data_IF_338830504555
#
_entry.id   IF_338830504555
#
_cell.length_a   1.000
_cell.length_b   1.000
_cell.length_c   1.000
_cell.angle_alpha   90.00
_cell.angle_beta   90.00
_cell.angle_gamma   90.00
#
_symmetry.space_group_name_H-M   'P 1'
#
loop_
_entity.id
_entity.type
_entity.pdbx_description
1 polymer ?
#
# COMPACT_ATOMS: atom_id res chain seq x y z
N UNK A 1 -7.16 23.83 5.87
CA UNK A 1 -6.95 23.09 4.92
C UNK A 1 -7.69 22.44 5.17
N UNK A 2 -9.12 22.10 4.12
CA UNK A 2 -10.10 20.93 4.31
C UNK A 2 -9.61 19.43 3.87
N UNK A 3 -9.85 18.30 4.89
CA UNK A 3 -9.44 17.44 4.87
C UNK A 3 -11.08 16.39 4.41
N UNK A 4 -11.08 15.30 3.80
CA UNK A 4 -12.35 14.28 3.89
C UNK A 4 -11.56 13.08 3.91
N UNK A 5 -12.54 12.73 4.78
CA UNK A 5 -12.28 11.20 5.10
C UNK A 5 -13.23 10.32 4.33
N UNK A 6 -12.53 9.40 3.72
CA UNK A 6 -13.89 8.46 2.50
C UNK A 6 -13.63 7.01 3.38
N UNK A 7 -15.09 6.48 3.45
CA UNK A 7 -15.12 4.74 3.96
C UNK A 7 -16.51 4.78 3.03
N UNK A 8 -15.56 3.18 2.41
CA UNK A 8 -17.08 2.65 1.94
C UNK A 8 -17.11 1.58 2.76
N UNK A 9 -18.66 0.80 2.81
CA UNK A 9 -18.82 0.17 3.57
C UNK A 9 -19.96 -1.17 3.05
N UNK A 10 -19.86 -2.66 2.98
CA UNK A 10 -21.19 -3.03 2.88
C UNK A 10 -21.12 -4.16 3.92
N UNK A 11 -22.36 -3.86 4.63
CA UNK A 11 -23.09 -4.78 5.72
C UNK A 11 -22.79 -5.12 6.74
N UNK A 12 -21.90 -3.93 7.16
CA UNK A 12 -20.58 -3.70 8.27
C UNK A 12 -20.93 -2.73 9.43
N UNK A 13 -22.46 -2.50 9.54
CA UNK A 13 -22.42 -0.75 10.46
C UNK A 13 -22.09 -1.22 11.52
N UNK A 14 -21.99 -1.87 12.59
CA UNK A 14 -20.79 -2.22 13.50
C UNK A 14 -19.63 -1.77 13.49
N UNK A 15 -19.05 -2.08 12.42
CA UNK A 15 -17.04 -2.08 12.19
C UNK A 15 -17.75 -0.42 12.11
N UNK A 16 -18.05 -0.24 10.98
CA UNK A 16 -18.46 1.66 10.60
C UNK A 16 -18.59 2.06 11.74
N UNK A 17 -19.70 1.91 12.83
CA UNK A 17 -20.11 2.73 13.70
C UNK A 17 -18.28 2.81 14.81
N UNK A 18 -17.87 1.96 14.67
CA UNK A 18 -16.49 1.44 15.57
C UNK A 18 -15.70 2.72 14.87
N UNK A 19 -15.23 2.58 13.50
CA UNK A 19 -14.50 3.70 12.61
C UNK A 19 -14.74 4.97 12.64
N UNK A 20 -16.31 5.18 12.69
CA UNK A 20 -16.46 6.60 12.92
C UNK A 20 -16.34 6.99 14.73
N UNK A 21 -16.44 6.33 15.40
CA UNK A 21 -16.15 6.59 16.99
C UNK A 21 -14.88 7.12 17.46
N UNK A 22 -13.87 6.08 16.59
CA UNK A 22 -12.40 6.48 16.85
C UNK A 22 -11.95 7.56 16.24
N UNK A 23 -12.41 8.02 14.56
CA UNK A 23 -12.37 9.30 14.28
C UNK A 23 -13.12 10.08 15.11
N UNK A 24 -14.00 10.22 15.88
CA UNK A 24 -14.69 11.41 16.75
C UNK A 24 -13.94 11.41 18.01
N UNK A 25 -13.10 10.80 18.54
CA UNK A 25 -12.11 10.61 19.39
C UNK A 25 -11.04 11.49 19.26
N UNK A 26 -10.55 12.01 17.97
CA UNK A 26 -9.40 12.87 17.77
C UNK A 26 -9.57 14.35 17.90
N UNK A 27 -8.56 15.02 18.21
CA UNK A 27 -8.62 16.37 18.96
C UNK A 27 -8.79 17.11 17.38
N UNK A 28 -10.18 17.88 17.19
CA UNK A 28 -10.73 19.15 16.73
C UNK A 28 -9.83 19.78 16.47
N UNK A 29 -9.29 19.94 17.59
CA UNK A 29 -8.34 21.27 17.16
C UNK A 29 -7.26 21.63 16.70
N UNK A 30 -6.63 19.99 16.52
CA UNK A 30 -5.63 19.67 16.04
C UNK A 30 -5.83 19.23 14.11
N UNK A 31 -6.91 18.58 14.22
CA UNK A 31 -7.60 18.28 12.69
C UNK A 31 -7.71 19.45 11.47
N UNK A 32 -8.23 20.31 12.18
CA UNK A 32 -8.59 21.34 11.93
C UNK A 32 -10.00 21.08 10.96
N UNK A 33 -10.24 21.72 9.77
CA UNK A 33 -11.28 21.39 9.01
C UNK A 33 -11.46 20.30 8.08
N UNK A 34 -12.29 19.00 8.53
CA UNK A 34 -12.50 17.64 7.99
C UNK A 34 -14.11 17.89 7.74
N UNK A 35 -14.59 16.55 7.10
CA UNK A 35 -15.74 16.16 6.66
C UNK A 35 -15.51 14.86 6.76
N UNK A 36 -16.44 13.93 6.85
CA UNK A 36 -16.64 12.44 6.49
C UNK A 36 -17.66 12.31 5.34
N UNK A 37 -17.31 11.12 4.64
CA UNK A 37 -18.12 10.50 3.78
C UNK A 37 -18.08 9.24 3.29
N UNK A 38 -19.21 8.41 4.39
CA UNK A 38 -19.57 6.92 4.21
C UNK A 38 -19.91 6.52 2.65
N UNK A 39 -19.42 6.04 2.12
CA UNK A 39 -19.84 5.37 1.17
C UNK A 39 -21.28 4.04 1.76
N UNK A 40 -22.01 3.82 1.36
CA UNK A 40 -22.67 2.60 1.58
C UNK A 40 -22.63 1.98 -0.08
N UNK A 41 -22.29 1.24 0.40
CA UNK A 41 -21.75 0.01 -1.04
C UNK A 41 -22.61 -0.87 -1.58
N UNK A 42 -24.13 -0.68 -1.63
CA UNK A 42 -25.26 -1.57 -1.46
C UNK A 42 -25.26 -2.64 -0.95
N UNK A 43 -25.45 -2.13 0.50
CA UNK A 43 -25.85 -3.02 1.91
C UNK A 43 -27.32 -2.91 1.65
N UNK A 44 -27.48 -4.67 2.36
CA UNK A 44 -29.02 -4.62 2.30
C UNK A 44 -29.86 -3.98 3.25
N UNK A 45 -29.04 -3.48 4.56
CA UNK A 45 -29.77 -2.55 5.20
C UNK A 45 -28.73 -1.60 5.24
N UNK A 46 -29.49 -0.05 4.95
CA UNK A 46 -28.48 1.06 5.17
C UNK A 46 -28.48 1.31 6.52
N UNK A 47 -26.87 1.85 6.42
CA UNK A 47 -26.28 2.10 7.73
C UNK A 47 -26.98 3.41 7.74
N UNK A 48 -26.73 3.86 9.38
CA UNK A 48 -27.48 5.10 9.95
C UNK A 48 -26.13 5.70 10.43
N UNK A 49 -25.59 6.19 10.63
CA UNK A 49 -24.48 7.26 11.20
C UNK A 49 -25.24 8.52 11.11
N UNK A 50 -24.35 8.50 12.69
CA UNK A 50 -25.11 9.84 12.76
C UNK A 50 -24.45 11.52 11.48
N UNK A 51 -25.38 12.16 11.99
CA UNK A 51 -25.09 13.42 10.73
C UNK A 51 -23.63 14.40 11.05
N UNK A 52 -23.33 14.16 12.59
CA UNK A 52 -21.66 14.82 13.31
C UNK A 52 -21.10 13.84 14.14
N UNK A 53 -19.64 13.56 14.39
CA UNK A 53 -19.07 12.42 14.74
C UNK A 53 -18.84 13.02 16.18
N UNK A 54 -18.66 13.40 17.70
CA UNK A 54 -18.60 13.48 18.81
C UNK A 54 -17.62 15.18 18.73
N UNK A 55 -16.67 14.70 17.98
CA UNK A 55 -15.73 15.93 17.87
C UNK A 55 -16.30 17.21 16.64
N UNK A 56 -17.40 16.71 16.71
CA UNK A 56 -18.09 17.78 15.39
C UNK A 56 -17.95 18.02 14.33
N UNK A 57 -17.35 16.74 13.82
CA UNK A 57 -16.70 16.56 12.34
C UNK A 57 -18.35 16.04 11.53
N UNK A 58 -18.61 17.04 10.50
CA UNK A 58 -19.95 16.56 10.45
C UNK A 58 -19.68 15.22 8.89
N UNK A 59 -20.26 14.48 8.79
CA UNK A 59 -20.58 12.80 8.42
C UNK A 59 -21.95 12.93 7.20
N UNK A 60 -22.16 12.37 6.26
CA UNK A 60 -22.75 12.25 5.50
C UNK A 60 -22.61 10.75 4.83
N UNK A 61 -23.29 10.12 3.93
CA UNK A 61 -23.82 9.14 3.70
C UNK A 61 -23.66 9.05 2.03
N UNK A 62 -23.17 8.66 1.09
CA UNK A 62 -23.48 8.06 -0.12
C UNK A 62 -23.84 6.74 -0.43
N UNK A 63 -25.02 6.37 -0.98
CA UNK A 63 -25.66 5.06 -1.10
C UNK A 63 -25.37 4.97 -2.57
N UNK A 64 -24.91 4.29 -2.78
CA UNK A 64 -24.91 3.20 -4.29
C UNK A 64 -25.54 1.90 -4.40
N UNK A 65 -26.08 1.81 -5.51
CA UNK A 65 -27.47 1.00 -5.80
C UNK A 65 -26.60 -0.32 -6.08
N UNK A 66 -25.45 -0.72 -6.43
CA UNK A 66 -24.87 -1.39 -7.15
C UNK A 66 -23.40 -1.93 -5.69
N UNK A 67 -22.79 -2.82 -5.81
CA UNK A 67 -21.73 -2.86 -4.98
C UNK A 67 -20.57 -2.68 -6.10
N UNK A 68 -19.72 -1.42 -5.93
CA UNK A 68 -19.01 -1.49 -7.29
C UNK A 68 -17.41 -1.53 -6.23
N UNK A 69 -17.20 -2.24 -5.22
CA UNK A 69 -15.77 -2.96 -4.30
C UNK A 69 -14.94 -1.34 -4.28
N UNK A 70 -13.81 -1.82 -4.05
CA UNK A 70 -12.97 -0.50 -4.15
C UNK A 70 -13.18 0.77 -4.96
N UNK A 71 -13.65 0.63 -6.09
CA UNK A 71 -13.99 1.97 -6.65
C UNK A 71 -15.28 2.63 -6.55
N UNK A 72 -15.79 2.08 -5.46
CA UNK A 72 -17.08 3.39 -4.63
C UNK A 72 -16.80 4.61 -4.23
N UNK A 73 -15.13 4.26 -3.86
CA UNK A 73 -14.59 5.24 -3.06
C UNK A 73 -14.50 6.58 -4.07
N UNK A 74 -14.81 6.23 -5.58
CA UNK A 74 -14.64 7.18 -6.69
C UNK A 74 -15.90 8.77 -6.56
N UNK A 75 -16.84 7.71 -6.02
CA UNK A 75 -18.14 8.29 -5.94
C UNK A 75 -17.85 9.64 -4.63
N UNK A 76 -17.44 9.31 -3.36
CA UNK A 76 -17.01 9.79 -2.35
C UNK A 76 -15.65 10.66 -2.98
N UNK A 77 -14.62 10.25 -3.93
CA UNK A 77 -14.14 11.52 -4.15
C UNK A 77 -14.28 12.65 -4.84
N UNK A 78 -15.14 12.76 -5.56
CA UNK A 78 -15.92 13.70 -6.91
C UNK A 78 -16.68 14.60 -5.95
N UNK A 79 -17.82 13.95 -4.89
CA UNK A 79 -18.15 14.54 -3.77
C UNK A 79 -17.41 15.51 -2.87
N UNK A 80 -16.30 15.19 -2.57
CA UNK A 80 -15.37 15.97 -1.74
C UNK A 80 -15.15 17.22 -1.82
N UNK A 81 -15.01 18.25 -0.64
CA UNK A 81 -14.05 19.00 -0.81
C UNK A 81 -12.65 19.45 -0.23
N UNK A 82 -12.35 18.30 0.35
CA UNK A 82 -10.63 18.30 1.01
C UNK A 82 -10.16 18.18 -0.23
N UNK A 83 -8.85 18.63 -0.09
CA UNK A 83 -7.64 19.04 -0.36
C UNK A 83 -7.12 17.61 -0.81
N UNK A 84 -7.34 17.01 0.33
CA UNK A 84 -6.51 15.15 0.45
C UNK A 84 -7.71 14.32 1.10
N UNK A 85 -7.80 13.04 0.35
CA UNK A 85 -8.70 12.58 0.67
C UNK A 85 -7.72 11.42 1.75
N UNK A 86 -8.61 11.21 2.53
CA UNK A 86 -8.15 10.52 3.73
C UNK A 86 -8.80 8.75 3.78
N UNK A 87 -8.21 7.92 2.41
CA UNK A 87 -8.83 6.29 2.08
C UNK A 87 -8.97 5.78 3.35
N UNK A 88 -9.95 5.16 4.46
CA UNK A 88 -9.83 4.11 5.17
C UNK A 88 -10.88 3.12 4.67
N UNK A 89 -10.98 1.78 4.86
CA UNK A 89 -11.83 0.81 5.25
C UNK A 89 -12.76 1.04 6.44
N UNK A 90 -13.74 0.20 6.56
CA UNK A 90 -14.82 0.63 7.17
C UNK A 90 -14.18 0.12 8.74
N UNK A 91 -13.40 -0.95 8.76
CA UNK A 91 -12.73 -1.18 10.07
C UNK A 91 -11.06 -0.92 10.27
N UNK A 92 -11.05 0.53 9.85
CA UNK A 92 -9.90 1.30 9.83
C UNK A 92 -10.04 2.54 10.15
N UNK A 93 -8.58 3.16 11.10
CA UNK A 93 -8.87 4.17 12.03
C UNK A 93 -7.64 5.21 12.52
N UNK A 94 -7.66 6.06 12.00
CA UNK A 94 -6.60 6.88 12.80
C UNK A 94 -6.35 6.93 14.14
N UNK A 95 -4.81 6.39 14.65
CA UNK A 95 -4.67 6.37 15.93
C UNK A 95 -4.31 7.86 16.73
N UNK A 96 -4.22 8.94 16.23
CA UNK A 96 -3.89 10.05 16.55
C UNK A 96 -3.93 10.90 15.01
N UNK A 97 -3.23 12.44 15.29
CA UNK A 97 -3.76 13.68 14.32
C UNK A 97 -2.26 14.00 13.65
N UNK A 98 -1.21 13.21 13.59
CA UNK A 98 0.25 13.24 13.62
C UNK A 98 -0.07 13.51 11.72
N UNK A 99 -0.94 12.81 11.47
CA UNK A 99 -0.99 12.72 10.03
C UNK A 99 -1.14 14.17 9.56
N UNK A 100 -1.87 14.79 9.89
CA UNK A 100 -2.29 17.03 9.53
C UNK A 100 -0.67 17.29 9.20
N UNK A 101 0.04 17.00 10.43
CA UNK A 101 1.43 17.76 9.93
C UNK A 101 1.90 17.44 8.79
N UNK A 102 1.88 15.83 8.90
CA UNK A 102 2.51 15.29 7.31
C UNK A 102 1.92 15.92 5.88
N UNK A 103 0.56 15.74 5.62
CA UNK A 103 0.37 16.17 4.92
C UNK A 103 0.24 17.77 4.52
N UNK A 104 0.11 18.90 6.03
CA UNK A 104 0.47 20.55 5.45
C UNK A 104 1.93 20.21 5.22
N UNK A 105 2.72 19.97 5.45
CA UNK A 105 4.09 19.85 5.21
C UNK A 105 4.20 19.52 3.66
N UNK A 106 3.48 18.44 3.05
CA UNK A 106 3.92 17.52 1.83
C UNK A 106 4.22 18.72 0.47
N UNK A 107 5.66 18.77 0.05
CA UNK A 107 5.37 19.01 -1.02
C UNK A 107 4.42 18.71 -2.50
N UNK A 108 4.05 19.51 -3.40
CA UNK A 108 3.80 18.97 -4.42
C UNK A 108 3.38 18.14 -5.16
N UNK A 109 4.64 17.44 -5.23
CA UNK A 109 4.97 16.48 -5.75
C UNK A 109 4.88 14.87 -5.53
N UNK A 110 4.30 15.20 -4.43
CA UNK A 110 3.85 14.19 -3.26
C UNK A 110 2.79 14.01 -3.48
N UNK A 111 1.93 12.79 -4.26
CA UNK A 111 0.68 12.70 -4.66
C UNK A 111 0.03 12.19 -3.62
N UNK A 112 0.46 10.70 -2.88
CA UNK A 112 -0.09 10.02 -1.67
C UNK A 112 1.21 10.01 -0.84
N UNK A 113 0.66 9.79 0.63
CA UNK A 113 0.89 9.06 1.67
C UNK A 113 0.65 8.00 2.38
N UNK A 114 1.41 7.10 2.14
CA UNK A 114 1.16 5.75 2.94
C UNK A 114 1.26 5.66 4.47
N UNK A 115 0.07 5.39 5.24
CA UNK A 115 0.11 4.98 6.86
C UNK A 115 1.14 3.97 7.35
N UNK A 116 1.82 3.80 8.25
CA UNK A 116 1.84 2.99 9.52
C UNK A 116 0.86 2.38 9.67
N UNK A 117 0.03 0.73 8.81
CA UNK A 117 -0.92 0.17 9.63
C UNK A 117 -0.37 -0.67 10.54
N UNK A 118 -0.97 -0.39 11.64
CA UNK A 118 -1.14 -1.44 12.59
C UNK A 118 -2.23 -2.20 12.91
N UNK A 119 -1.98 -3.44 13.02
CA UNK A 119 -3.16 -5.05 13.28
C UNK A 119 -3.33 -4.57 14.89
N UNK A 120 -4.46 -5.48 14.70
CA UNK A 120 -4.44 -5.52 16.45
C UNK A 120 -4.20 -6.61 17.26
N UNK A 121 -3.27 -7.75 16.86
CA UNK A 121 -2.25 -8.28 17.29
C UNK A 121 -0.63 -7.93 17.16
N UNK A 122 -0.57 -6.60 16.73
CA UNK A 122 0.45 -5.33 16.99
C UNK A 122 1.26 -5.75 16.55
N UNK A 123 1.09 -6.55 15.01
CA UNK A 123 1.54 -6.43 13.88
C UNK A 123 1.70 -5.42 12.82
N UNK A 124 2.41 -4.97 11.58
CA UNK A 124 1.68 -4.35 10.86
C UNK A 124 1.24 -4.95 9.66
N UNK A 125 0.05 -4.29 8.63
CA UNK A 125 -0.37 -4.43 7.52
C UNK A 125 0.85 -4.83 6.37
N UNK A 126 0.11 -6.59 5.85
CA UNK A 126 1.47 -6.49 4.64
C UNK A 126 0.36 -6.00 3.65
N UNK A 127 1.67 -5.66 2.75
CA UNK A 127 1.39 -4.74 0.88
C UNK A 127 2.26 -3.46 0.81
N UNK A 128 1.45 -3.23 -0.56
CA UNK A 128 2.46 -2.10 -0.42
C UNK A 128 3.76 -2.55 -1.48
N UNK A 129 4.58 -1.80 -1.47
CA UNK A 129 5.64 -1.21 -2.25
C UNK A 129 6.20 0.38 -1.45
N UNK A 130 7.28 0.88 -1.92
CA UNK A 130 7.99 2.29 -1.28
C UNK A 130 7.27 3.01 -2.04
N UNK A 131 6.55 2.93 -3.26
CA UNK A 131 5.73 3.99 -3.81
C UNK A 131 4.52 3.19 -4.26
N UNK A 132 4.17 2.23 -3.60
CA UNK A 132 2.34 1.66 -3.69
C UNK A 132 1.70 1.46 -2.04
N UNK A 133 0.73 2.27 -2.28
CA UNK A 133 0.26 2.39 -0.94
C UNK A 133 -0.79 1.39 -0.75
N UNK A 134 -1.37 1.66 0.75
CA UNK A 134 -2.25 0.12 1.09
C UNK A 134 -3.96 1.16 1.29
N UNK A 135 -5.03 0.52 0.39
CA UNK A 135 -6.31 0.92 0.51
C UNK A 135 -6.83 1.89 1.75
N UNK A 136 -6.11 0.84 3.32
CA UNK A 136 -7.32 1.39 4.15
C UNK A 136 -6.56 1.98 5.40
N UNK A 137 -5.70 2.78 4.63
CA UNK A 137 -4.58 3.97 5.50
C UNK A 137 -3.63 4.56 3.81
N UNK A 138 -4.24 5.62 3.32
CA UNK A 138 -3.95 6.37 2.18
C UNK A 138 -4.32 7.81 2.88
N UNK A 139 -2.97 8.90 2.42
CA UNK A 139 -3.82 9.93 2.06
C UNK A 139 -3.34 10.60 0.20
N UNK A 140 -4.44 10.95 -0.38
CA UNK A 140 -4.25 10.94 -1.84
C UNK A 140 -4.62 12.45 -1.62
N UNK A 141 -4.25 12.96 -2.42
CA UNK A 141 -4.46 14.75 -3.65
C UNK A 141 -5.77 14.56 -4.35
N UNK A 142 -6.31 15.20 -4.17
CA UNK A 142 -7.75 14.96 -4.10
C UNK A 142 -8.11 15.18 -5.91
N UNK A 143 -7.58 16.82 -6.38
CA UNK A 143 -7.09 17.05 -7.81
C UNK A 143 -6.90 16.23 -8.57
N UNK A 144 -5.63 15.13 -8.21
CA UNK A 144 -4.66 14.21 -8.40
C UNK A 144 -5.72 13.21 -8.96
N UNK A 145 -5.86 12.39 -7.63
CA UNK A 145 -7.04 11.69 -7.46
C UNK A 145 -8.29 11.05 -8.74
N UNK A 146 -8.92 12.76 -8.96
CA UNK A 146 -9.83 13.00 -9.58
C UNK A 146 -8.99 13.22 -11.33
N UNK A 147 -7.98 14.19 -11.59
CA UNK A 147 -7.25 14.09 -12.61
C UNK A 147 -7.09 12.59 -13.62
N UNK A 148 -6.88 11.46 -12.49
CA UNK A 148 -5.80 10.62 -13.40
C UNK A 148 -7.35 9.48 -13.10
N UNK A 149 -8.73 9.67 -12.95
CA UNK A 149 -9.52 8.91 -13.03
C UNK A 149 -10.19 7.92 -11.73
N UNK A 150 -9.61 8.23 -10.51
CA UNK A 150 -9.67 7.13 -9.38
C UNK A 150 -8.98 5.83 -9.34
N UNK A 151 -9.96 4.72 -8.94
CA UNK A 151 -9.99 3.72 -8.69
C UNK A 151 -10.29 2.53 -10.59
N UNK A 152 -9.68 2.16 -11.04
CA UNK A 152 -10.32 1.13 -12.29
C UNK A 152 -11.35 -0.25 -11.75
N UNK A 153 -13.12 0.38 -11.64
CA UNK A 153 -13.61 -0.47 -11.35
C UNK A 153 -13.72 -2.01 -11.51
N UNK A 154 -12.68 -1.93 -12.55
CA UNK A 154 -13.06 -3.79 -13.13
C UNK A 154 -12.01 -4.26 -12.36
N UNK A 155 -11.14 -3.89 -11.26
CA UNK A 155 -10.30 -4.96 -10.48
C UNK A 155 -11.23 -5.25 -9.60
N UNK A 156 -12.34 -4.39 -9.20
CA UNK A 156 -13.09 -4.94 -7.97
C UNK A 156 -12.64 -4.93 -6.82
N UNK A 157 -11.51 -5.92 -6.45
CA UNK A 157 -10.72 -5.67 -5.27
C UNK A 157 -9.27 -6.44 -5.53
N UNK A 158 -8.26 -6.07 -4.72
CA UNK A 158 -6.92 -6.14 -5.11
C UNK A 158 -6.27 -5.99 -6.27
N UNK A 159 -4.67 -4.79 -6.24
CA UNK A 159 -3.77 -4.49 -6.61
C UNK A 159 -4.65 -2.94 -7.75
N UNK A 160 -6.04 -2.73 -7.39
CA UNK A 160 -6.50 -1.32 -7.86
C UNK A 160 -5.41 -0.43 -7.68
N UNK A 161 -4.97 -0.30 -6.03
CA UNK A 161 -3.23 0.71 -5.64
C UNK A 161 -2.11 0.81 -6.50
N UNK A 162 -2.09 -0.72 -7.03
CA UNK A 162 -0.94 -0.55 -7.73
C UNK A 162 -1.17 0.17 -9.50
N UNK A 163 -2.21 -0.02 -10.25
CA UNK A 163 -2.93 0.72 -11.39
C UNK A 163 -2.86 1.89 -11.04
N UNK A 164 -3.18 2.55 -9.78
CA UNK A 164 -3.45 3.69 -9.62
C UNK A 164 -2.26 4.74 -9.35
N UNK A 165 -0.98 3.46 -8.39
CA UNK A 165 0.59 4.24 -8.14
C UNK A 165 1.03 3.87 -9.15
N UNK A 166 1.20 3.49 -10.32
CA UNK A 166 1.78 3.37 -11.80
C UNK A 166 1.08 4.43 -12.32
N UNK A 167 -0.16 5.04 -12.71
CA UNK A 167 -0.92 6.46 -13.24
C UNK A 167 -0.27 7.25 -12.25
N UNK A 168 -0.17 7.42 -11.09
CA UNK A 168 0.50 8.65 -10.12
C UNK A 168 1.82 9.06 -10.72
N UNK A 169 2.63 7.69 -11.22
CA UNK A 169 4.42 7.93 -10.97
C UNK A 169 4.58 8.41 -13.06
N UNK A 170 3.84 7.91 -13.70
CA UNK A 170 3.52 8.30 -15.72
C UNK A 170 3.30 9.76 -15.36
N UNK A 171 2.42 10.48 -14.22
CA UNK A 171 1.85 12.19 -14.18
C UNK A 171 3.13 12.54 -13.17
N UNK A 172 4.27 11.98 -13.47
CA UNK A 172 6.07 12.96 -12.66
C UNK A 172 5.39 13.01 -11.00
N UNK A 173 4.45 12.64 -10.47
CA UNK A 173 4.34 12.69 -8.73
C UNK A 173 5.28 11.48 -8.51
N UNK A 174 4.96 11.50 -6.45
CA UNK A 174 5.68 10.41 -5.82
C UNK A 174 4.63 10.09 -4.91
N UNK A 175 4.74 8.95 -4.56
CA UNK A 175 4.28 8.20 -3.34
C UNK A 175 5.32 8.00 -2.00
N UNK A 176 5.02 8.05 -1.54
CA UNK A 176 6.12 8.06 0.17
C UNK A 176 4.95 7.63 1.45
N UNK A 177 5.72 7.09 2.07
CA UNK A 177 5.33 6.34 3.47
C UNK A 177 5.72 7.22 4.74
N UNK A 178 4.94 7.14 5.65
CA UNK A 178 5.09 8.19 6.87
C UNK A 178 5.22 7.25 7.99
N UNK A 179 5.98 7.00 9.27
CA UNK A 179 5.90 6.89 10.80
C UNK A 179 4.92 7.56 11.52
N UNK A 180 5.10 8.67 10.94
CA UNK A 180 4.13 9.60 11.85
C UNK A 180 2.73 9.28 11.07
N UNK A 181 1.82 8.83 10.42
CA UNK A 181 0.89 9.10 9.78
C UNK A 181 0.78 7.49 10.56
N UNK A 182 -0.41 7.12 11.38
CA UNK A 182 0.02 5.84 12.28
C UNK A 182 -2.13 5.63 11.76
N UNK A 183 -2.47 4.33 11.53
CA UNK A 183 -3.55 3.77 11.39
C UNK A 183 -3.80 2.57 12.21
N UNK A 184 -4.81 2.13 12.76
CA UNK A 184 -5.31 0.85 13.15
C UNK A 184 -6.38 0.22 12.15
N UNK A 185 -5.86 -0.73 12.02
CA UNK A 185 -6.99 -1.98 10.85
C UNK A 185 -7.50 -3.08 11.80
N UNK A 186 -8.08 -3.11 12.03
CA UNK A 186 -9.56 -4.57 12.98
C UNK A 186 -9.08 -5.23 12.48
N UNK A 187 -9.02 -5.81 11.26
CA UNK A 187 -9.21 -6.61 10.02
C UNK A 187 -9.76 -8.11 10.42
N UNK A 188 -11.18 -8.01 10.34
CA UNK A 188 -12.08 -8.89 10.46
C UNK A 188 -11.92 -10.16 9.36
N UNK A 189 -11.07 -10.84 9.84
CA UNK A 189 -10.49 -12.11 9.02
C UNK A 189 -11.60 -13.31 8.69
N UNK A 190 -12.83 -13.39 9.43
CA UNK A 190 -14.08 -13.92 9.49
C UNK A 190 -14.69 -13.96 7.90
N UNK A 191 -14.81 -15.39 7.23
CA UNK A 191 -15.38 -15.15 6.26
C UNK A 191 -14.78 -15.00 4.61
N UNK A 192 -13.27 -15.25 4.90
CA UNK A 192 -12.86 -14.97 3.59
C UNK A 192 -12.66 -16.24 3.00
N UNK A 193 -13.02 -16.24 1.76
CA UNK A 193 -12.71 -16.81 0.76
C UNK A 193 -11.31 -17.02 0.16
N UNK A 194 -10.69 -17.44 0.35
CA UNK A 194 -8.60 -17.71 0.01
C UNK A 194 -8.57 -18.47 -1.29
N UNK A 195 -9.82 -18.35 -2.14
CA UNK A 195 -9.99 -19.65 -3.40
C UNK A 195 -10.11 -17.83 -4.31
N UNK A 196 -11.43 -17.51 -3.75
CA UNK A 196 -11.91 -15.93 -4.31
C UNK A 196 -10.47 -14.86 -4.17
N UNK A 197 -9.85 -14.67 -3.01
CA UNK A 197 -8.91 -13.69 -3.32
C UNK A 197 -7.77 -13.67 -3.61
N UNK A 198 -7.25 -15.32 -4.04
CA UNK A 198 -6.11 -15.94 -4.77
C UNK A 198 -6.62 -15.33 -6.39
N UNK A 199 -7.67 -16.05 -7.24
CA UNK A 199 -8.22 -15.65 -8.01
C UNK A 199 -8.39 -14.23 -8.57
N UNK A 200 -8.50 -13.33 -7.94
CA UNK A 200 -8.46 -12.20 -7.86
C UNK A 200 -7.06 -11.28 -7.83
N UNK A 201 -6.13 -11.88 -7.24
CA UNK A 201 -4.92 -11.32 -7.14
C UNK A 201 -4.34 -11.83 -7.90
N UNK A 202 -4.43 -13.15 -8.17
CA UNK A 202 -3.84 -13.59 -10.02
C UNK A 202 -4.00 -13.09 -10.95
N UNK A 203 -4.96 -12.86 -11.60
CA UNK A 203 -5.79 -12.06 -12.54
C UNK A 203 -4.99 -10.58 -12.76
N UNK A 204 -5.13 -9.78 -11.53
CA UNK A 204 -5.27 -8.65 -11.24
C UNK A 204 -4.27 -8.10 -11.45
N UNK A 205 -3.06 -8.92 -10.57
CA UNK A 205 -1.52 -8.17 -11.02
C UNK A 205 -0.98 -8.59 -11.93
N UNK A 206 -1.32 -9.51 -12.47
CA UNK A 206 -0.70 -9.95 -14.14
C UNK A 206 -1.16 -8.75 -15.00
N UNK A 207 -2.69 -8.02 -14.97
CA UNK A 207 -3.39 -6.81 -15.54
C UNK A 207 -1.89 -5.85 -15.45
N UNK A 208 -1.75 -5.52 -13.97
CA UNK A 208 -0.83 -4.46 -13.66
C UNK A 208 0.31 -4.62 -14.53
N UNK A 209 1.11 -6.11 -14.43
CA UNK A 209 2.51 -6.03 -15.55
C UNK A 209 2.01 -5.88 -16.79
N UNK A 210 0.85 -6.62 -17.42
CA UNK A 210 0.36 -6.69 -18.74
C UNK A 210 0.40 -4.81 -19.16
N UNK A 211 -0.40 -4.19 -18.29
CA UNK A 211 -0.77 -2.60 -18.23
C UNK A 211 0.74 -1.88 -18.88
N UNK A 212 0.99 -1.77 -17.64
CA UNK A 212 2.88 -1.25 -16.95
C UNK A 212 4.13 -1.52 -16.83
N UNK A 213 4.62 -2.89 -17.09
CA UNK A 213 5.93 -3.69 -17.42
C UNK A 213 6.17 -3.05 -18.70
N UNK A 214 7.29 -2.56 -19.20
CA UNK A 214 8.15 -2.31 -20.17
C UNK A 214 8.77 -3.33 -21.49
N UNK A 215 8.30 -3.37 -22.11
CA UNK A 215 8.24 -4.25 -23.41
C UNK A 215 9.31 -5.82 -23.49
N UNK A 216 10.42 -5.12 -22.97
CA UNK A 216 11.26 -5.62 -23.12
C UNK A 216 11.53 -6.98 -21.72
N UNK A 217 10.86 -6.32 -20.63
CA UNK A 217 10.56 -7.71 -19.20
C UNK A 217 9.35 -8.04 -19.04
N UNK A 218 8.45 -7.81 -19.58
CA UNK A 218 6.81 -8.24 -19.63
C UNK A 218 6.19 -9.45 -19.48
N UNK A 219 7.37 -10.08 -20.43
CA UNK A 219 6.60 -11.55 -20.57
C UNK A 219 7.54 -12.44 -19.67
N UNK A 220 8.98 -12.07 -18.71
CA UNK A 220 9.71 -12.70 -17.56
C UNK A 220 8.62 -11.75 -16.40
N UNK A 221 8.33 -10.84 -16.37
CA UNK A 221 7.12 -10.39 -15.43
C UNK A 221 6.15 -11.24 -15.15
N UNK A 222 5.45 -11.76 -16.09
CA UNK A 222 4.21 -12.57 -16.15
C UNK A 222 4.70 -14.03 -15.97
N UNK A 223 5.47 -14.46 -16.15
CA UNK A 223 5.75 -15.69 -15.51
C UNK A 223 5.87 -15.68 -14.14
N UNK A 224 6.90 -14.79 -13.29
CA UNK A 224 7.07 -14.69 -12.35
C UNK A 224 6.15 -14.18 -11.43
N UNK A 225 4.79 -13.55 -12.04
CA UNK A 225 4.13 -13.00 -11.06
C UNK A 225 2.71 -14.73 -11.18
N UNK A 226 3.27 -15.36 -12.09
CA UNK A 226 2.10 -16.81 -12.37
C UNK A 226 2.51 -17.73 -11.36
N UNK A 227 4.27 -17.83 -11.47
CA UNK A 227 4.65 -18.53 -10.85
C UNK A 227 4.40 -18.65 -9.11
N UNK A 228 4.37 -17.15 -8.35
CA UNK A 228 4.49 -16.60 -7.38
C UNK A 228 3.28 -16.96 -6.73
N UNK A 229 1.96 -16.66 -7.77
CA UNK A 229 0.45 -17.02 -7.07
C UNK A 229 0.19 -18.48 -7.37
N UNK A 230 1.15 -19.21 -7.97
CA UNK A 230 1.10 -20.71 -7.74
C UNK A 230 1.73 -21.16 -6.61
N UNK A 231 2.65 -20.85 -5.97
CA UNK A 231 3.00 -21.40 -4.67
C UNK A 231 2.46 -20.60 -3.34
N UNK A 232 1.52 -19.15 -3.70
CA UNK A 232 1.16 -18.69 -2.74
C UNK A 232 -0.54 -19.35 -2.50
N UNK A 233 -0.98 -19.75 -3.40
CA UNK A 233 -2.03 -20.76 -3.72
C UNK A 233 -2.00 -22.37 -3.23
N UNK A 234 -0.84 -22.57 -3.30
CA UNK A 234 -0.38 -23.67 -2.47
C UNK A 234 -0.61 -23.48 -1.36
N UNK A 235 0.30 -23.19 -0.35
CA UNK A 235 0.34 -22.79 0.81
C UNK A 235 -0.73 -22.50 1.61
N UNK A 236 -1.57 -21.77 0.99
CA UNK A 236 -2.79 -21.20 0.92
C UNK A 236 -3.96 -22.28 1.03
N UNK A 237 -3.76 -23.77 0.45
CA UNK A 237 -5.02 -24.26 -0.25
C UNK A 237 -5.85 -23.87 -0.83
N UNK A 238 -5.81 -23.06 -2.25
CA UNK A 238 -6.60 -22.24 -2.62
C UNK A 238 -5.96 -22.15 -3.86
N UNK A 239 -5.80 -23.83 -4.50
CA UNK A 239 -5.53 -23.68 -6.12
C UNK A 239 -6.45 -23.87 -7.25
N UNK A 240 -7.73 -23.97 -6.57
CA UNK A 240 -9.00 -23.67 -7.44
C UNK A 240 -9.00 -22.13 -7.58
N UNK A 241 -8.98 -21.34 -6.84
CA UNK A 241 -8.94 -19.94 -6.90
C UNK A 241 -7.60 -19.47 -8.37
N UNK A 242 -6.18 -19.92 -7.96
CA UNK A 242 -5.73 -19.54 -8.47
C UNK A 242 -5.47 -20.46 -10.00
N UNK A 243 -6.37 -21.42 -10.58
CA UNK A 243 -6.27 -22.14 -11.62
C UNK A 243 -7.76 -21.03 -12.22
N UNK A 244 -8.63 -20.81 -11.64
CA UNK A 244 -9.93 -19.89 -11.89
C UNK A 244 -9.35 -18.36 -12.62
N UNK A 245 -8.47 -17.67 -11.57
CA UNK A 245 -7.78 -16.57 -12.40
C UNK A 245 -7.31 -16.74 -12.84
N UNK A 246 -6.13 -17.80 -13.50
CA UNK A 246 -5.35 -17.69 -14.87
C UNK A 246 -6.59 -18.18 -16.00
N UNK A 247 -7.53 -19.06 -16.17
CA UNK A 247 -8.34 -18.46 -17.17
C UNK A 247 -9.16 -17.59 -17.43
N UNK A 248 -9.58 -16.67 -16.75
CA UNK A 248 -9.91 -15.54 -16.49
C UNK A 248 -9.41 -14.47 -17.16
N UNK A 249 -7.77 -14.97 -16.73
CA UNK A 249 -6.40 -14.09 -17.45
C UNK A 249 -6.33 -14.26 -19.14
N UNK A 250 -6.29 -15.65 -18.96
CA UNK A 250 -5.97 -15.82 -20.94
C UNK A 250 -6.88 -15.01 -21.63
N UNK A 251 -8.25 -15.12 -21.18
CA UNK A 251 -9.35 -14.26 -21.92
C UNK A 251 -9.50 -12.77 -21.85
N UNK A 252 -8.94 -11.70 -20.60
CA UNK A 252 -8.93 -10.78 -20.39
C UNK A 252 -7.51 -10.48 -20.45
N UNK A 253 -6.46 -10.79 -20.55
CA UNK A 253 -5.03 -9.77 -20.55
C UNK A 253 -4.90 -9.34 -21.78
N UNK A 254 -5.12 -9.79 -23.13
CA UNK A 254 -5.78 -9.07 -24.45
C UNK A 254 -6.07 -7.55 -24.58
N UNK A 255 -6.99 -7.37 -23.75
CA UNK A 255 -8.41 -6.20 -23.54
C UNK A 255 -7.64 -5.58 -22.63
N UNK A 256 -6.53 -5.41 -21.98
CA UNK A 256 -5.72 -4.57 -20.93
C UNK A 256 -5.30 -3.37 -21.76
N UNK A 257 -5.65 -2.17 -21.92
CA UNK A 257 -4.87 -1.23 -22.35
C UNK A 257 -3.15 -1.08 -21.74
N UNK A 258 -2.17 -1.08 -22.37
CA UNK A 258 -1.26 -0.74 -22.30
C UNK A 258 -1.09 1.05 -22.10
N UNK A 259 -0.13 0.85 -21.25
CA UNK A 259 0.72 2.26 -20.68
C UNK A 259 2.40 1.75 -20.02
N UNK A 260 2.64 1.45 -20.99
CA UNK A 260 4.23 0.71 -20.13
C UNK A 260 4.95 1.87 -19.43
N UNK A 261 5.41 2.08 -18.42
CA UNK A 261 6.86 2.87 -17.59
C UNK A 261 7.49 3.11 -18.67
N UNK A 262 8.56 3.91 -18.56
CA UNK A 262 9.90 4.22 -18.42
C UNK A 262 10.58 3.21 -17.95
N UNK A 263 11.85 2.51 -18.34
CA UNK A 263 12.30 1.79 -17.69
C UNK A 263 12.81 2.64 -15.69
N UNK A 264 13.18 3.80 -15.97
CA UNK A 264 13.10 4.16 -14.61
C UNK A 264 12.28 4.81 -13.55
N UNK A 265 10.94 4.58 -14.63
CA UNK A 265 9.79 4.67 -13.62
C UNK A 265 9.29 3.22 -13.11
N UNK A 266 9.42 2.22 -13.88
CA UNK A 266 9.40 0.81 -13.66
C UNK A 266 10.20 0.19 -12.53
N UNK A 267 11.26 0.80 -12.42
CA UNK A 267 12.27 0.45 -11.34
C UNK A 267 11.57 1.00 -9.99
N UNK A 268 11.46 2.66 -9.79
CA UNK A 268 10.48 3.07 -9.29
C UNK A 268 9.13 2.27 -8.66
N UNK A 269 8.36 1.69 -9.51
CA UNK A 269 7.82 1.11 -9.26
C UNK A 269 7.62 0.05 -8.64
N UNK A 270 8.67 -0.97 -9.02
CA UNK A 270 8.56 -2.26 -8.83
C UNK A 270 9.52 -2.18 -7.32
N UNK A 271 10.08 -1.06 -6.98
CA UNK A 271 11.15 -0.11 -5.50
C UNK A 271 12.40 -0.58 -5.87
N UNK A 272 13.09 -1.56 -6.97
CA UNK A 272 14.41 -1.35 -7.46
C UNK A 272 15.37 0.16 -6.84
N UNK A 273 14.85 1.16 -7.74
CA UNK A 273 15.90 2.83 -7.36
C UNK A 273 16.11 2.57 -6.43
N UNK A 274 14.53 2.97 -5.47
CA UNK A 274 14.68 3.22 -3.91
C UNK A 274 16.03 2.02 -3.19
N UNK A 275 16.06 0.79 -3.65
CA UNK A 275 16.89 -0.06 -2.77
C UNK A 275 17.80 0.13 -3.71
N UNK A 276 18.14 0.31 -4.64
CA UNK A 276 19.51 0.29 -5.39
C UNK A 276 20.17 1.72 -4.60
N UNK A 277 19.63 2.47 -4.86
CA UNK A 277 19.73 4.06 -3.99
C UNK A 277 20.26 3.86 -2.22
N UNK A 278 19.52 3.25 -1.68
CA UNK A 278 19.51 3.66 -0.45
C UNK A 278 20.57 2.33 0.33
N UNK A 279 20.44 1.05 -0.12
CA UNK A 279 21.19 -0.20 0.16
C UNK A 279 22.61 -0.31 -0.17
N UNK A 280 22.87 0.58 -1.64
CA UNK A 280 24.10 0.52 -1.72
C UNK A 280 24.89 1.47 -1.11
N UNK A 281 24.64 2.44 -0.67
CA UNK A 281 24.82 3.77 0.15
C UNK A 281 24.91 2.92 1.57
N UNK A 282 24.43 2.18 2.03
CA UNK A 282 24.09 2.08 3.11
C UNK A 282 25.42 1.09 3.56
N UNK A 283 25.51 0.04 2.91
CA UNK A 283 26.42 -1.02 2.40
C UNK A 283 28.25 -0.47 2.41
N UNK A 284 28.46 0.43 1.28
CA UNK A 284 29.33 1.23 1.11
C UNK A 284 29.73 1.85 2.31
N UNK A 285 28.93 2.30 3.05
CA UNK A 285 29.47 3.02 4.23
C UNK A 285 29.90 2.38 5.21
N UNK A 286 29.38 0.96 5.49
CA UNK A 286 29.61 -0.21 6.34
C UNK A 286 31.10 -0.75 6.05
N UNK A 287 31.87 -0.59 4.86
CA UNK A 287 32.28 -1.49 3.73
C UNK A 287 32.15 -3.08 3.68
N UNK A 288 30.98 -2.66 3.86
CA UNK A 288 30.43 -5.07 3.35
C UNK A 288 30.51 -5.54 2.38
N UNK A 289 31.44 -6.14 2.89
CA UNK A 289 31.12 -7.31 1.24
C UNK A 289 29.97 -8.82 1.59
N UNK A 290 30.01 -9.02 2.49
CA UNK A 290 29.28 -10.45 2.63
C UNK A 290 28.19 -9.78 4.15
N UNK A 291 27.15 -10.32 3.38
CA UNK A 291 25.58 -9.99 3.98
C UNK A 291 24.88 -11.48 4.03
N UNK A 292 24.06 -11.27 5.21
CA UNK A 292 22.76 -12.29 5.13
C UNK A 292 21.98 -11.80 4.93
N UNK A 293 21.01 -12.58 4.16
CA UNK A 293 19.28 -12.11 3.43
C UNK A 293 18.68 -12.64 5.19
N UNK A 294 17.91 -11.72 5.58
CA UNK A 294 17.02 -12.45 6.18
C UNK A 294 15.50 -11.89 6.05
N UNK A 295 14.71 -12.41 6.44
CA UNK A 295 13.18 -12.43 6.91
C UNK A 295 12.78 -12.13 5.17
N UNK A 296 13.30 -12.78 4.22
CA UNK A 296 12.29 -12.77 2.71
C UNK A 296 10.90 -12.63 2.82
N UNK A 297 10.33 -11.72 1.61
CA UNK A 297 9.28 -11.38 1.64
C UNK A 297 8.64 -10.62 -0.08
N UNK A 298 7.72 -10.00 -0.04
CA UNK A 298 7.55 -9.12 -1.20
C UNK A 298 8.77 -8.33 -2.08
N UNK A 299 9.16 -8.76 -3.14
CA UNK A 299 9.93 -8.69 -4.11
C UNK A 299 11.35 -8.67 -3.68
N UNK A 300 11.64 -10.01 -2.64
CA UNK A 300 12.74 -10.16 -2.60
C UNK A 300 13.89 -10.19 -3.22
N UNK A 301 13.68 -10.53 -4.39
CA UNK A 301 14.30 -10.34 -5.63
C UNK A 301 15.03 -9.52 -5.95
N UNK A 302 14.69 -8.22 -5.99
CA UNK A 302 14.94 -6.87 -6.23
C UNK A 302 15.92 -6.72 -5.37
N UNK A 303 16.22 -6.91 -4.20
CA UNK A 303 17.34 -7.00 -3.28
C UNK A 303 18.21 -8.27 -3.45
N UNK A 304 18.07 -8.73 -4.24
CA UNK A 304 19.06 -10.11 -4.68
C UNK A 304 19.50 -9.21 -5.86
N UNK A 305 19.22 -8.91 -6.54
CA UNK A 305 19.44 -7.99 -8.05
C UNK A 305 20.60 -6.29 -7.39
N UNK A 306 19.98 -6.15 -6.72
CA UNK A 306 20.97 -4.95 -6.27
C UNK A 306 22.50 -5.87 -5.40
N UNK A 307 22.40 -6.49 -5.01
CA UNK A 307 23.10 -6.76 -4.01
C UNK A 307 24.06 -7.81 -4.48
N UNK A 308 23.90 -8.35 -5.95
CA UNK A 308 24.38 -9.07 -7.08
C UNK A 308 25.12 -8.10 -7.53
N UNK A 309 24.52 -6.74 -8.71
CA UNK A 309 24.89 -5.90 -9.18
C UNK A 309 25.79 -5.13 -8.51
N UNK A 310 25.79 -5.15 -6.91
CA UNK A 310 27.31 -4.43 -6.06
C UNK A 310 28.31 -5.59 -5.84
N UNK A 311 28.09 -6.50 -6.27
CA UNK A 311 28.83 -7.85 -5.74
C UNK A 311 29.28 -8.31 -4.81
N UNK A 312 27.99 -7.73 -3.76
CA UNK A 312 27.78 -8.15 -2.56
C UNK A 312 27.59 -9.62 -2.63
N UNK A 313 28.58 -10.57 -1.60
CA UNK A 313 28.20 -12.15 -1.37
C UNK A 313 27.15 -12.38 0.01
N UNK A 314 26.13 -13.22 -0.82
CA UNK A 314 24.92 -13.48 0.09
C UNK A 314 25.73 -14.82 1.05
N UNK A 315 25.86 -14.78 2.17
CA UNK A 315 26.20 -15.58 2.88
C UNK A 315 25.08 -16.15 4.37
N UNK A 316 25.12 -16.97 4.84
CA UNK A 316 24.49 -17.68 5.81
C UNK A 316 24.35 -17.00 7.09
N UNK A 317 23.67 -16.77 8.24
CA UNK A 317 23.05 -16.13 9.31
C UNK A 317 24.95 -16.38 10.01
N UNK A 318 25.15 -17.32 9.91
CA UNK A 318 26.39 -18.24 10.56
C UNK A 318 27.70 -17.77 10.21
N UNK A 319 28.01 -17.29 9.09
CA UNK A 319 28.95 -17.20 8.01
C UNK A 319 29.64 -15.72 8.52
N UNK A 320 29.72 -15.01 9.71
CA UNK A 320 29.66 -14.08 10.19
C UNK A 320 29.56 -12.59 8.97
N UNK A 321 28.23 -12.97 9.01
CA UNK A 321 28.14 -11.54 7.88
C UNK A 321 28.52 -10.19 8.67
N UNK A 322 29.02 -9.63 7.42
CA UNK A 322 29.36 -7.80 7.88
C UNK A 322 27.93 -6.95 8.06
N UNK A 323 26.47 -7.41 7.69
CA UNK A 323 25.16 -6.77 8.07
C UNK A 323 24.28 -7.70 7.43
N UNK A 324 23.06 -8.01 8.10
CA UNK A 324 21.85 -8.17 8.17
C UNK A 324 20.84 -7.28 7.07
N UNK A 325 20.45 -7.69 6.47
CA UNK A 325 19.26 -6.94 4.87
C UNK A 325 18.35 -7.65 5.48
N UNK A 326 17.34 -7.01 5.54
CA UNK A 326 15.69 -7.13 5.71
C UNK A 326 15.45 -8.13 3.65
N UNK A 327 15.00 -8.84 3.79
CA UNK A 327 14.68 -9.30 2.69
C UNK A 327 13.30 -8.90 1.84
N UNK A 328 12.26 -7.87 2.18
CA UNK A 328 11.25 -7.30 2.05
C UNK A 328 11.07 -6.47 1.41
N UNK A 329 10.00 -5.64 0.85
CA UNK A 329 10.16 -4.58 -0.03
C UNK A 329 8.64 -3.81 0.74
N UNK A 330 8.04 -5.06 1.58
CA UNK A 330 6.63 -4.38 2.04
C UNK A 330 6.53 -3.59 3.31
N UNK A 331 6.30 -2.25 3.60
CA UNK A 331 6.53 -1.75 4.75
C UNK A 331 6.61 -2.05 5.81
N UNK A 332 5.28 -2.43 6.13
CA UNK A 332 4.62 -3.34 7.48
C UNK A 332 5.92 -4.49 7.87
N UNK A 333 5.74 -5.30 7.37
CA UNK A 333 6.84 -6.17 7.32
C UNK A 333 8.14 -6.02 7.55
N UNK A 334 8.61 -5.26 6.56
CA UNK A 334 9.76 -4.53 6.65
C UNK A 334 10.52 -3.81 8.21
N UNK A 335 9.06 -3.53 8.57
CA UNK A 335 9.42 -2.49 10.15
C UNK A 335 9.43 -3.62 10.88
N UNK A 336 8.47 -4.44 11.17
CA UNK A 336 8.10 -5.62 12.36
C UNK A 336 9.25 -6.28 12.27
N UNK A 337 10.59 -6.85 10.83
CA UNK A 337 11.52 -7.09 11.11
C UNK A 337 12.65 -6.75 11.22
N UNK A 338 12.46 -5.39 11.35
CA UNK A 338 13.87 -4.29 11.29
C UNK A 338 13.62 -3.92 12.55
N UNK A 339 12.75 -4.12 13.43
CA UNK A 339 12.18 -3.78 15.13
C UNK A 339 12.95 -4.56 15.49
N UNK A 340 12.49 -6.47 15.14
CA UNK A 340 12.23 -7.80 16.02
C UNK A 340 14.03 -7.80 16.08
N UNK A 341 14.94 -7.69 14.73
CA UNK A 341 16.31 -7.97 14.96
C UNK A 341 17.21 -6.61 15.36
N UNK A 342 16.55 -5.45 15.93
CA UNK A 342 17.11 -4.40 16.62
C UNK A 342 17.06 -5.01 17.95
N UNK A 343 15.97 -5.47 18.50
CA UNK A 343 15.52 -6.00 20.01
C UNK A 343 16.63 -7.91 20.04
N UNK A 344 17.00 -8.02 19.55
CA UNK A 344 17.82 -9.40 19.10
C UNK A 344 19.20 -8.85 19.90
N UNK A 345 19.50 -7.50 20.33
CA UNK A 345 21.23 -6.90 20.46
C UNK A 345 22.05 -7.45 19.77
N UNK A 346 21.52 -7.80 18.35
CA UNK A 346 23.13 -8.80 17.63
C UNK A 346 24.19 -7.31 17.62
N UNK A 347 25.52 -7.78 17.43
CA UNK A 347 26.69 -7.37 17.05
C UNK A 347 26.36 -6.49 15.77
N UNK A 348 25.83 -7.25 14.75
CA UNK A 348 25.92 -7.23 13.04
C UNK A 348 25.07 -6.15 12.89
N UNK A 349 24.85 -5.21 11.92
CA UNK A 349 24.39 -3.89 11.95
C UNK A 349 22.77 -4.34 10.73
N UNK A 350 21.79 -4.22 11.13
CA UNK A 350 20.28 -4.77 10.34
C UNK A 350 20.46 -3.58 10.03
N UNK A 351 20.10 -3.66 8.41
CA UNK A 351 19.95 -2.73 7.16
C UNK A 351 18.54 -2.87 7.03
N UNK A 352 17.56 -1.69 6.00
CA UNK A 352 16.60 -2.14 5.32
C UNK A 352 16.80 -2.09 4.09
N UNK A 353 16.27 -2.44 3.41
CA UNK A 353 16.20 -2.65 1.45
C UNK A 353 16.04 -1.13 1.20
N UNK A 354 15.21 -0.01 1.82
CA UNK A 354 14.96 0.84 1.52
C UNK A 354 14.44 1.86 2.08
N UNK A 355 14.32 3.32 2.38
CA UNK A 355 14.25 4.21 3.52
C UNK A 355 12.70 4.46 3.50
N UNK A 356 12.54 4.26 4.67
CA UNK A 356 10.96 4.48 5.32
C UNK A 356 11.24 5.93 6.35
N UNK A 357 10.92 6.61 5.56
CA UNK A 357 11.19 7.68 6.58
C UNK A 357 10.29 7.88 8.09
N UNK A 358 11.17 8.69 8.79
CA UNK A 358 9.50 9.18 10.22
C UNK A 358 8.82 10.27 9.91
N UNK A 359 9.68 11.17 8.63
CA UNK A 359 8.03 12.09 8.54
C UNK A 359 8.43 12.24 6.95
N UNK A 360 7.63 12.63 6.45
CA UNK A 360 7.52 13.71 5.24
C UNK A 360 9.06 14.50 4.59
N UNK A 361 8.92 15.41 5.92
CA UNK A 361 10.10 16.28 6.40
C UNK A 361 11.44 15.57 6.05
N UNK A 362 11.71 14.32 6.55
CA UNK A 362 13.04 13.87 6.45
C UNK A 362 13.02 12.61 4.89
N UNK A 363 11.80 12.92 4.36
CA UNK A 363 11.56 12.11 2.96
C UNK A 363 12.09 13.45 1.75
N UNK A 364 11.68 14.67 2.18
CA UNK A 364 12.18 15.50 1.26
C UNK A 364 13.84 15.69 0.99
N UNK A 365 14.57 15.54 2.26
CA UNK A 365 16.35 15.44 1.79
C UNK A 365 16.66 15.08 1.08
N UNK A 366 16.21 13.40 0.65
CA UNK A 366 16.93 12.68 0.02
C UNK A 366 16.87 12.38 -1.65
N UNK A 367 16.44 13.75 -1.92
CA UNK A 367 16.11 13.65 -3.18
C UNK A 367 16.45 14.94 -3.97
N UNK A 368 17.50 15.37 -3.59
CA UNK A 368 18.16 16.75 -3.57
C UNK A 368 19.62 16.71 -4.48
#
# INVERSE_FOLDING_TARGET
MLFSFIIPTHNRQEELALTLAAIGRLDAAKLGECEVIVVDNASRFHPTPPSKLANGIPVRTLIRLENEAAASRNAAAREARGAWLIMLDDDSAPLDENFVTELLAAPREIAAIGADIRLTDGSREHGGLPEVFIGCGVAIRRDLFLKLGGYDPTFIYYAEEYDLAARILQAGHQIIHSRAFRIEHRKVTSGRDMNHIIRLLTRNNAWVIQRYAPDDVRHEALIEILARYSDIAEKENALDGYRIGREELIDTLPSQTRAPLSRTLYERFTGLAQTRDHLTGRLAELGAQRIALVDPGKNAWVIRAVLDEAGIAIVSTTDNPDALVIGTLSPGPMLDAWERRQGEHTTTPVLTPWLLPDSVRTACWAAA
#
